data_IF_991613607376
#
_entry.id   IF_991613607376
#
_cell.length_a   1.000
_cell.length_b   1.000
_cell.length_c   1.000
_cell.angle_alpha   90.00
_cell.angle_beta   90.00
_cell.angle_gamma   90.00
#
_symmetry.space_group_name_H-M   'P 1'
#
loop_
_entity.id
_entity.type
_entity.pdbx_description
1 polymer ?
#
# COMPACT_ATOMS: atom_id res chain seq x y z
N UNK A 1 8.32 -13.80 -0.56
CA UNK A 1 7.27 -12.39 -0.12
C UNK A 1 7.26 -11.93 -1.45
N UNK A 2 5.51 -11.87 -1.81
CA UNK A 2 5.02 -11.16 -3.10
C UNK A 2 3.79 -10.79 -2.64
N UNK A 3 2.88 -9.88 -3.82
CA UNK A 3 1.55 -9.86 -3.73
C UNK A 3 1.13 -10.35 -4.75
N UNK A 4 -0.18 -11.12 -4.02
CA UNK A 4 -0.97 -11.61 -4.82
C UNK A 4 -2.42 -10.42 -5.03
N UNK A 5 -3.22 -10.24 -6.35
CA UNK A 5 -4.04 -9.88 -6.61
C UNK A 5 -5.68 -10.39 -6.99
N UNK A 6 -6.63 -9.75 -6.53
CA UNK A 6 -8.09 -10.55 -6.94
C UNK A 6 -9.01 -9.36 -7.30
N UNK A 7 -9.91 -9.69 -8.28
CA UNK A 7 -11.01 -8.78 -8.31
C UNK A 7 -12.47 -8.95 -6.98
N UNK A 8 -12.50 -8.00 -6.51
CA UNK A 8 -13.41 -7.86 -5.53
C UNK A 8 -15.06 -7.09 -5.93
N UNK A 9 -15.73 -7.22 -6.34
CA UNK A 9 -16.69 -6.11 -7.47
C UNK A 9 -16.11 -6.00 -8.76
N UNK A 10 -16.08 -4.13 -8.29
CA UNK A 10 -15.65 -3.28 -9.72
C UNK A 10 -14.15 -2.87 -9.23
N UNK A 11 -13.40 -3.68 -7.82
CA UNK A 11 -12.38 -3.19 -7.57
C UNK A 11 -11.10 -4.17 -7.69
N UNK A 12 -9.76 -4.14 -7.22
CA UNK A 12 -8.51 -4.88 -7.56
C UNK A 12 -8.54 -4.74 -5.61
N UNK A 13 -9.07 -5.67 -4.97
CA UNK A 13 -8.22 -6.02 -4.18
C UNK A 13 -6.68 -6.86 -4.17
N UNK A 14 -5.24 -6.72 -2.85
CA UNK A 14 -4.61 -7.22 -3.25
C UNK A 14 -4.12 -7.52 -1.95
N UNK A 15 -3.01 -8.64 -1.76
CA UNK A 15 -2.79 -9.19 -0.19
C UNK A 15 -1.40 -9.38 -0.27
N UNK A 16 -0.46 -9.13 0.94
CA UNK A 16 1.23 -9.34 0.92
C UNK A 16 0.52 -10.56 1.65
N UNK A 17 1.84 -11.76 1.15
CA UNK A 17 2.31 -12.62 1.16
C UNK A 17 3.53 -13.19 1.17
N UNK A 18 3.49 -14.25 2.51
CA UNK A 18 4.87 -14.81 2.75
C UNK A 18 4.95 -15.78 2.33
N UNK A 19 6.20 -16.59 2.16
CA UNK A 19 6.06 -17.74 1.58
C UNK A 19 7.27 -18.76 2.21
N UNK A 20 6.92 -20.11 2.80
CA UNK A 20 7.79 -20.81 3.38
C UNK A 20 7.50 -22.07 3.18
N UNK A 21 8.40 -23.32 3.96
CA UNK A 21 8.62 -24.35 3.41
C UNK A 21 6.87 -25.14 3.42
N UNK A 22 6.20 -24.56 3.98
CA UNK A 22 4.59 -25.07 4.22
C UNK A 22 3.46 -24.33 3.15
N UNK A 23 4.17 -23.27 2.35
CA UNK A 23 3.39 -22.38 1.26
C UNK A 23 3.46 -21.51 1.38
N UNK A 24 2.20 -20.55 0.43
CA UNK A 24 2.01 -19.23 0.53
C UNK A 24 0.71 -18.83 1.90
N UNK A 25 1.71 -17.86 2.86
CA UNK A 25 0.58 -17.35 3.77
C UNK A 25 0.46 -15.97 3.69
N UNK A 26 -1.01 -15.56 3.64
CA UNK A 26 -1.51 -14.15 3.39
C UNK A 26 -1.15 -13.56 5.03
N UNK A 27 -0.19 -12.16 5.31
CA UNK A 27 -0.31 -11.67 5.81
C UNK A 27 -1.02 -10.20 6.47
N UNK A 28 -1.27 -9.45 5.16
CA UNK A 28 -2.54 -8.33 5.15
C UNK A 28 -3.25 -8.85 3.79
N UNK A 29 -4.31 -8.07 4.25
CA UNK A 29 -5.28 -8.03 3.17
C UNK A 29 -6.09 -6.58 3.01
N UNK A 30 -6.00 -5.90 1.64
CA UNK A 30 -6.25 -4.96 1.67
C UNK A 30 -8.20 -4.71 1.94
N UNK A 31 -8.25 -3.29 2.52
CA UNK A 31 -9.66 -3.44 2.43
C UNK A 31 -10.10 -2.14 1.97
N UNK A 32 -10.73 -2.51 0.57
CA UNK A 32 -11.37 -1.88 -0.58
C UNK A 32 -12.46 -0.87 -0.15
N UNK A 33 -13.39 -1.03 0.73
CA UNK A 33 -14.38 -0.58 0.87
C UNK A 33 -15.36 -1.00 0.12
N UNK A 34 -16.79 -0.21 0.37
CA UNK A 34 -17.69 -0.62 -0.76
C UNK A 34 -17.89 0.86 -2.00
N UNK A 35 -18.14 -0.13 -3.05
CA UNK A 35 -18.33 0.66 -4.56
C UNK A 35 -18.51 2.05 -4.95
N UNK A 36 -20.06 2.49 -3.76
CA UNK A 36 -20.50 4.00 -3.83
C UNK A 36 -19.82 5.27 -2.68
N UNK A 37 -18.34 4.56 -2.50
CA UNK A 37 -18.02 5.37 -1.02
C UNK A 37 -16.85 5.78 -2.10
N UNK A 38 -16.94 7.53 -2.10
CA UNK A 38 -15.78 8.43 -2.53
C UNK A 38 -14.74 8.14 -2.05
N UNK A 39 -14.53 7.87 -0.53
CA UNK A 39 -13.01 8.26 -0.31
C UNK A 39 -13.46 6.36 0.77
N UNK A 40 -12.72 5.86 0.01
CA UNK A 40 -13.10 4.32 0.38
C UNK A 40 -11.32 4.03 1.22
N UNK A 41 -11.34 3.11 2.14
CA UNK A 41 -10.43 2.86 3.49
C UNK A 41 -9.27 2.50 2.76
N UNK A 42 -8.85 2.28 1.06
CA UNK A 42 -7.74 1.90 0.37
C UNK A 42 -8.17 2.53 -1.19
N UNK A 43 -7.29 2.56 -2.16
CA UNK A 43 -7.28 2.94 -3.36
C UNK A 43 -8.14 2.21 -4.31
N UNK A 44 -9.17 2.51 -5.00
CA UNK A 44 -9.97 2.24 -5.69
C UNK A 44 -9.62 1.77 -7.26
N UNK A 45 -8.59 0.49 -7.18
CA UNK A 45 -7.82 -0.33 -7.75
C UNK A 45 -9.27 -0.58 -9.06
N UNK A 46 -9.34 -0.38 -10.35
CA UNK A 46 -9.92 -0.95 -11.55
C UNK A 46 -9.09 -1.50 -12.15
N UNK A 47 -8.15 -1.26 -12.45
CA UNK A 47 -7.22 -1.79 -13.88
C UNK A 47 -5.68 -2.21 -13.22
N UNK A 48 -5.31 -3.60 -13.62
CA UNK A 48 -3.70 -3.53 -13.58
C UNK A 48 -3.24 -3.50 -15.11
N UNK A 49 -2.47 -2.19 -14.86
CA UNK A 49 -1.49 -1.86 -16.05
C UNK A 49 -0.63 -2.88 -15.89
N UNK A 50 -0.88 -3.83 -17.05
CA UNK A 50 0.55 -5.04 -17.20
C UNK A 50 1.41 -4.33 -18.18
N UNK A 51 0.95 -3.53 -19.22
CA UNK A 51 2.00 -2.94 -20.56
C UNK A 51 2.78 -1.72 -19.95
N UNK A 52 3.06 -1.37 -18.29
CA UNK A 52 3.43 -0.91 -17.68
C UNK A 52 5.06 -2.16 -16.53
N UNK A 53 4.42 -2.96 -16.42
CA UNK A 53 5.29 -3.92 -16.54
C UNK A 53 6.34 -4.90 -17.42
N UNK A 54 5.58 -4.40 -18.30
CA UNK A 54 6.65 -4.72 -19.89
C UNK A 54 7.81 -3.38 -20.48
N UNK A 55 7.37 -2.68 -19.57
CA UNK A 55 7.80 -1.39 -19.90
C UNK A 55 9.38 -1.32 -18.92
N UNK A 56 8.89 -1.99 -17.66
CA UNK A 56 10.31 -2.62 -17.00
C UNK A 56 11.47 -3.00 -17.40
N UNK A 57 11.23 -3.74 -18.21
CA UNK A 57 12.36 -4.61 -18.98
C UNK A 57 13.41 -3.56 -19.27
N UNK A 58 12.74 -2.62 -19.58
CA UNK A 58 14.25 -1.08 -19.84
C UNK A 58 14.43 -0.43 -19.00
N UNK A 59 14.36 -0.38 -17.70
CA UNK A 59 15.26 0.23 -16.31
C UNK A 59 14.42 0.51 -15.20
N UNK A 60 12.96 0.08 -15.31
CA UNK A 60 12.25 0.38 -14.24
C UNK A 60 11.44 -0.75 -13.65
N UNK A 61 12.03 -0.60 -12.54
CA UNK A 61 11.63 -2.00 -11.57
C UNK A 61 10.09 -2.10 -11.26
N UNK A 62 9.02 -2.10 -11.98
CA UNK A 62 8.08 -2.03 -11.55
C UNK A 62 7.44 -3.44 -11.34
N UNK A 63 6.72 -3.84 -10.24
CA UNK A 63 6.33 -5.23 -10.47
C UNK A 63 4.48 -5.07 -10.70
N UNK A 64 3.94 -4.15 -10.51
CA UNK A 64 3.21 -3.67 -10.71
C UNK A 64 2.53 -2.57 -10.81
N UNK A 65 1.22 -2.02 -11.93
CA UNK A 65 1.31 -0.78 -11.44
C UNK A 65 -0.14 -0.59 -11.79
N UNK A 66 -1.06 0.15 -11.16
CA UNK A 66 -2.84 0.00 -10.90
C UNK A 66 -3.56 0.89 -11.05
N UNK A 67 -4.68 1.25 -11.08
CA UNK A 67 -4.92 2.50 -11.73
C UNK A 67 -6.63 2.44 -11.26
N UNK A 68 -7.47 3.41 -10.41
CA UNK A 68 -8.77 3.79 -10.68
C UNK A 68 -9.31 4.72 -10.42
N UNK A 69 -10.46 4.71 -10.16
CA UNK A 69 -11.51 5.55 -9.59
C UNK A 69 -12.45 5.43 -8.58
N UNK A 70 -12.48 6.59 -7.98
CA UNK A 70 -13.84 6.72 -6.76
C UNK A 70 -14.31 7.79 -6.80
N UNK A 71 -15.32 8.17 -7.06
CA UNK A 71 -16.11 9.56 -7.20
C UNK A 71 -15.62 10.16 -8.32
N UNK A 72 -15.03 11.42 -8.15
CA UNK A 72 -14.10 12.42 -8.88
C UNK A 72 -12.13 12.03 -8.74
N UNK A 73 -12.04 11.38 -7.82
CA UNK A 73 -10.65 11.15 -7.93
C UNK A 73 -10.23 10.32 -8.57
N UNK A 74 -8.50 10.15 -8.89
CA UNK A 74 -7.91 8.92 -9.79
C UNK A 74 -7.21 8.65 -8.44
N UNK A 75 -7.10 7.17 -8.62
CA UNK A 75 -6.24 6.60 -7.76
C UNK A 75 -5.02 6.13 -8.61
N UNK A 76 -4.10 5.47 -7.96
CA UNK A 76 -2.88 4.98 -8.22
C UNK A 76 -1.85 4.24 -7.47
N UNK A 77 -1.55 3.11 -8.11
CA UNK A 77 -0.78 2.23 -6.99
C UNK A 77 0.39 1.17 -7.68
N UNK A 78 1.63 2.40 -7.15
CA UNK A 78 3.08 1.20 -7.93
C UNK A 78 3.32 0.69 -7.24
N UNK A 79 3.84 -0.88 -7.21
CA UNK A 79 4.41 -1.95 -6.35
C UNK A 79 5.94 -2.26 -7.47
N UNK A 80 6.97 -1.96 -6.63
CA UNK A 80 8.30 -2.02 -7.45
C UNK A 80 9.13 -3.08 -6.45
N UNK A 81 9.65 -4.14 -6.70
CA UNK A 81 10.60 -4.82 -5.68
C UNK A 81 11.82 -4.31 -5.38
N UNK A 82 12.42 -4.54 -4.29
CA UNK A 82 13.90 -3.63 -4.03
C UNK A 82 14.53 -5.13 -3.17
N UNK A 83 15.41 -4.63 -3.12
CA UNK A 83 16.68 -5.01 -2.46
C UNK A 83 17.04 -4.21 -1.24
N UNK A 84 17.31 -4.26 0.04
CA UNK A 84 17.73 -4.38 1.52
C UNK A 84 18.94 -4.72 2.52
N UNK A 85 19.58 -4.63 1.82
CA UNK A 85 21.03 -5.36 2.48
C UNK A 85 21.34 -6.66 2.65
N UNK A 86 20.72 -7.13 1.10
CA UNK A 86 20.79 -8.80 0.83
C UNK A 86 19.08 -9.42 1.06
N UNK A 87 18.03 -8.31 1.11
CA UNK A 87 16.84 -8.87 1.70
C UNK A 87 15.68 -8.44 1.00
N UNK A 88 14.94 -9.48 0.36
CA UNK A 88 14.06 -9.03 -0.20
C UNK A 88 12.70 -7.75 0.50
N UNK A 89 12.58 -7.22 -0.14
CA UNK A 89 11.45 -6.24 -0.31
C UNK A 89 10.16 -5.53 -1.45
N UNK A 90 9.35 -5.24 -0.70
CA UNK A 90 8.49 -4.23 -2.23
C UNK A 90 8.42 -2.88 -1.44
N UNK A 91 8.29 -1.96 -2.57
CA UNK A 91 8.21 -0.74 -1.99
C UNK A 91 6.80 -0.30 -2.97
N UNK A 92 5.40 0.24 -1.81
CA UNK A 92 4.20 0.31 -2.62
C UNK A 92 4.35 1.79 -2.37
N UNK A 93 3.86 2.63 -3.45
CA UNK A 93 3.40 3.93 -4.00
C UNK A 93 2.17 4.13 -4.10
N UNK A 94 1.63 5.02 -3.24
CA UNK A 94 0.03 5.10 -3.41
C UNK A 94 -0.29 6.65 -4.17
N UNK A 95 -1.01 6.66 -4.31
CA UNK A 95 -1.44 8.45 -5.32
C UNK A 95 -2.92 8.77 -5.19
N UNK A 96 -3.48 9.73 -4.61
CA UNK A 96 -4.80 10.01 -5.17
C UNK A 96 -4.60 11.49 -5.34
N UNK A 97 -5.37 11.80 -6.58
CA UNK A 97 -5.93 13.23 -7.26
C UNK A 97 -6.94 13.69 -6.76
N UNK A 98 -7.07 14.37 -5.68
CA UNK A 98 -8.61 14.94 -5.33
C UNK A 98 -8.29 16.19 -6.45
N UNK A 99 -9.66 16.49 -6.71
CA UNK A 99 -10.05 17.56 -7.65
C UNK A 99 -11.26 18.28 -7.12
N UNK A 100 -11.67 17.79 -6.16
CA UNK A 100 -12.53 19.22 -5.23
C UNK A 100 -12.50 18.98 -3.47
N UNK A 101 -12.83 19.80 -2.63
CA UNK A 101 -12.75 19.79 -1.35
C UNK A 101 -13.35 18.85 -0.61
N UNK A 102 -13.01 17.67 -0.42
CA UNK A 102 -13.38 16.97 0.68
C UNK A 102 -12.56 16.53 2.00
N UNK A 103 -12.65 16.23 3.23
CA UNK A 103 -12.24 16.54 4.17
C UNK A 103 -11.90 15.07 4.77
N UNK A 104 -11.47 14.44 3.85
CA UNK A 104 -10.62 12.74 3.66
C UNK A 104 -9.78 12.31 3.83
N UNK A 105 -9.17 11.63 5.50
CA UNK A 105 -8.10 11.50 5.01
C UNK A 105 -7.78 9.82 4.21
N UNK A 106 -7.05 10.46 3.17
CA UNK A 106 -6.81 9.39 2.15
C UNK A 106 -5.37 8.15 2.29
N UNK A 107 -5.80 6.74 2.22
CA UNK A 107 -4.00 5.78 2.93
C UNK A 107 -4.77 5.03 2.17
N UNK A 108 -3.96 3.84 2.38
CA UNK A 108 -4.00 2.03 2.52
C UNK A 108 -4.63 1.72 3.55
N UNK A 109 -5.92 1.30 3.60
CA UNK A 109 -5.78 0.04 4.80
C UNK A 109 -5.77 -1.50 4.86
N UNK A 110 -4.95 -1.60 5.45
CA UNK A 110 -4.81 -3.80 5.58
C UNK A 110 -6.13 -4.04 6.86
N UNK A 111 -6.71 -5.29 6.97
CA UNK A 111 -6.69 -6.09 7.80
C UNK A 111 -5.56 -6.69 7.81
N UNK A 112 -5.46 -7.26 9.39
CA UNK A 112 -3.54 -8.11 9.56
C UNK A 112 -4.13 -9.33 10.05
N UNK A 113 -3.60 -10.71 9.19
CA UNK A 113 -4.17 -11.63 9.66
C UNK A 113 -3.13 -12.21 10.37
N UNK A 114 -2.11 -11.50 11.44
CA UNK A 114 -1.11 -12.56 12.22
C UNK A 114 -0.71 -11.61 13.22
N UNK A 115 -0.17 -12.30 14.38
CA UNK A 115 -0.03 -11.03 15.13
C UNK A 115 1.26 -9.85 14.76
N UNK A 116 0.45 -8.27 15.15
CA UNK A 116 1.69 -7.33 15.09
C UNK A 116 1.84 -6.35 16.10
N UNK A 117 2.82 -5.65 16.33
CA UNK A 117 2.95 -5.02 17.01
C UNK A 117 3.43 -3.44 15.96
N UNK A 118 3.44 -2.30 16.99
CA UNK A 118 3.62 -1.55 16.38
C UNK A 118 4.85 -0.66 17.26
N UNK A 119 6.30 -0.32 17.19
CA UNK A 119 7.17 -0.31 17.71
C UNK A 119 7.03 1.21 18.11
N UNK A 120 6.75 2.13 16.79
CA UNK A 120 7.11 3.04 16.95
C UNK A 120 5.75 3.79 15.78
N UNK A 121 5.56 5.34 15.47
CA UNK A 121 4.40 5.49 14.39
C UNK A 121 4.74 5.78 13.55
N UNK A 122 5.78 5.07 12.24
CA UNK A 122 6.42 4.94 11.26
C UNK A 122 6.40 3.23 10.82
N UNK A 123 6.35 2.43 11.58
CA UNK A 123 6.68 1.05 11.57
C UNK A 123 6.23 0.18 11.95
N UNK A 124 5.64 -1.35 11.48
CA UNK A 124 4.36 -2.03 11.74
C UNK A 124 5.09 -3.49 11.49
N UNK A 125 5.92 -4.16 12.87
CA UNK A 125 6.17 -6.00 13.06
C UNK A 125 5.07 -7.02 12.59
N UNK A 126 4.98 -7.58 11.73
CA UNK A 126 4.08 -8.94 11.78
C UNK A 126 4.75 -10.16 12.14
N UNK A 127 4.19 -10.48 12.97
CA UNK A 127 5.41 -12.12 13.04
C UNK A 127 4.39 -12.87 12.48
N UNK A 128 5.36 -13.33 11.51
CA UNK A 128 4.75 -14.68 9.92
C UNK A 128 5.94 -15.88 10.05
N UNK A 129 4.90 -16.78 9.22
CA UNK A 129 5.32 -18.46 9.69
C UNK A 129 6.68 -17.83 8.92
N UNK A 130 7.13 -17.13 7.78
CA UNK A 130 8.41 -16.81 7.66
C UNK A 130 9.33 -16.01 7.91
N UNK A 131 9.23 -15.37 9.16
CA UNK A 131 9.63 -14.62 9.73
C UNK A 131 9.11 -13.26 10.32
N UNK A 132 10.15 -12.14 10.60
CA UNK A 132 9.19 -10.52 10.60
C UNK A 132 8.91 -10.39 9.36
N UNK A 133 7.81 -9.89 9.67
CA UNK A 133 7.85 -8.79 8.09
C UNK A 133 7.61 -7.37 9.01
N UNK A 134 8.14 -6.73 8.33
CA UNK A 134 8.59 -5.02 8.50
C UNK A 134 7.49 -4.20 7.60
N UNK A 135 6.57 -3.45 7.73
CA UNK A 135 6.14 -2.05 7.19
C UNK A 135 6.77 -0.93 8.12
N UNK A 136 7.82 -0.41 6.67
CA UNK A 136 7.75 1.28 7.21
C UNK A 136 7.08 1.85 6.20
N UNK A 137 6.65 2.95 7.22
CA UNK A 137 6.21 4.59 6.07
C UNK A 137 7.32 4.91 5.99
N UNK A 138 7.49 5.42 4.68
CA UNK A 138 8.56 6.51 3.75
C UNK A 138 8.06 7.97 3.46
N UNK A 139 8.78 8.97 3.13
CA UNK A 139 8.30 10.33 3.03
C UNK A 139 8.02 9.84 1.43
N UNK A 140 7.65 10.97 0.72
CA UNK A 140 7.32 10.78 -0.90
C UNK A 140 8.38 10.87 -1.34
N UNK A 141 8.78 12.04 -0.70
CA UNK A 141 10.56 12.43 -1.26
C UNK A 141 11.27 12.88 -0.11
N UNK A 142 12.78 13.43 -0.42
CA UNK A 142 13.39 13.78 0.58
C UNK A 142 12.54 15.12 1.55
N UNK A 143 12.49 15.15 2.40
CA UNK A 143 12.21 16.39 3.21
C UNK A 143 10.57 16.44 3.37
N UNK A 144 9.46 15.40 2.38
CA UNK A 144 8.48 15.80 2.97
C UNK A 144 8.20 14.76 4.16
N UNK A 145 6.91 15.40 4.22
CA UNK A 145 6.32 14.61 5.65
C UNK A 145 5.70 13.17 5.70
N UNK A 146 6.15 12.19 7.13
CA UNK A 146 6.04 10.96 6.94
C UNK A 146 4.58 10.72 6.47
N UNK A 147 4.23 9.43 5.98
CA UNK A 147 2.31 8.64 6.12
C UNK A 147 2.41 8.62 7.88
N UNK A 148 1.60 8.67 8.47
CA UNK A 148 1.05 8.19 8.97
C UNK A 148 0.42 6.50 9.06
N UNK A 149 1.26 6.02 9.97
CA UNK A 149 1.24 4.38 10.14
C UNK A 149 0.56 3.86 11.42
N UNK A 150 -0.62 3.37 11.26
CA UNK A 150 -2.13 3.40 12.68
C UNK A 150 -2.34 1.68 13.03
N UNK A 151 -2.04 1.55 13.36
CA UNK A 151 -2.18 0.35 13.97
C UNK A 151 -3.58 -0.07 15.31
N UNK A 152 -5.01 -0.40 14.60
CA UNK A 152 -6.18 -0.36 15.73
C UNK A 152 -6.66 -1.73 15.51
N UNK A 153 -6.23 -2.29 16.69
CA UNK A 153 -6.78 -4.13 16.63
C UNK A 153 -6.12 -4.84 15.39
N UNK A 154 -7.06 -5.49 14.45
CA UNK A 154 -6.58 -6.22 13.73
C UNK A 154 -6.68 -5.31 12.06
N UNK A 155 -6.88 -3.78 12.05
CA UNK A 155 -6.99 -2.70 11.13
C UNK A 155 -5.37 -1.97 11.29
N UNK A 156 -5.02 -2.19 10.09
CA UNK A 156 -3.84 -1.16 10.01
C UNK A 156 -3.52 0.08 8.42
N UNK A 157 -3.66 1.14 8.84
CA UNK A 157 -3.87 2.62 8.78
C UNK A 157 -2.69 2.94 8.01
N UNK A 158 -2.45 3.10 6.59
CA UNK A 158 -1.00 4.05 5.96
C UNK A 158 -1.82 5.46 5.39
N UNK A 159 -1.83 6.23 6.26
CA UNK A 159 -2.22 7.45 5.67
C UNK A 159 -1.66 8.46 4.61
N UNK A 160 -1.69 9.20 3.44
CA UNK A 160 -1.34 10.17 3.31
C UNK A 160 -1.38 11.47 4.44
N UNK A 161 0.35 11.85 4.49
CA UNK A 161 0.85 12.73 5.17
C UNK A 161 -0.64 13.93 5.24
N UNK A 162 -1.70 14.42 6.07
CA UNK A 162 -2.50 15.26 6.43
C UNK A 162 -1.41 16.05 5.64
N UNK A 163 -2.44 17.71 4.71
CA UNK A 163 -1.95 18.72 4.29
C UNK A 163 -3.15 19.83 5.05
N UNK A 164 -3.23 20.28 6.01
CA UNK A 164 -4.61 20.90 6.43
C UNK A 164 -5.10 22.09 5.50
N UNK A 165 -4.29 22.38 4.33
CA UNK A 165 -4.41 23.61 3.72
C UNK A 165 -4.25 23.58 2.24
N UNK A 166 -4.76 21.95 1.81
CA UNK A 166 -4.49 21.52 0.63
C UNK A 166 -5.77 22.16 -0.51
N UNK A 167 -5.66 23.31 -1.22
CA UNK A 167 -6.56 23.68 -2.36
C UNK A 167 -6.54 22.14 -3.58
N UNK A 168 -7.86 21.88 -3.68
CA UNK A 168 -7.93 20.99 -4.80
C UNK A 168 -7.55 21.87 -6.42
N UNK A 169 -7.06 21.35 -7.77
CA UNK A 169 -6.54 19.81 -7.39
C UNK A 169 -5.38 19.37 -6.92
N UNK A 170 -5.13 18.36 -6.40
CA UNK A 170 -3.57 17.84 -5.60
C UNK A 170 -3.65 16.67 -5.97
N UNK A 171 -2.11 16.10 -5.73
CA UNK A 171 -2.10 14.67 -5.10
C UNK A 171 -1.33 14.31 -4.38
N UNK A 172 -2.58 13.74 -3.33
CA UNK A 172 -2.04 13.07 -2.03
C UNK A 172 -1.26 12.03 -2.45
N UNK A 173 0.22 11.56 -1.56
CA UNK A 173 0.80 10.69 -1.96
C UNK A 173 1.11 9.69 -0.47
N UNK A 174 1.02 8.72 -0.51
CA UNK A 174 1.61 7.92 0.64
C UNK A 174 2.64 6.79 -0.02
N UNK A 175 3.99 5.90 0.76
CA UNK A 175 4.87 5.57 0.19
C UNK A 175 5.18 4.60 2.03
N UNK A 176 5.25 3.34 1.58
CA UNK A 176 5.96 2.43 2.27
C UNK A 176 6.45 1.16 2.15
N UNK A 177 7.15 0.71 2.58
CA UNK A 177 8.10 -0.82 2.17
C UNK A 177 7.68 -1.91 3.15
N UNK A 178 7.64 -2.95 2.83
CA UNK A 178 7.53 -4.13 3.52
C UNK A 178 9.13 -4.86 3.08
N UNK A 179 9.26 -5.31 3.90
CA UNK A 179 10.50 -6.19 4.52
C UNK A 179 10.60 -7.20 5.33
N UNK A 180 11.19 -8.11 4.28
CA UNK A 180 11.31 -10.04 5.75
C UNK A 180 12.93 -9.55 6.02
N UNK A 181 12.63 -9.75 7.13
CA UNK A 181 13.54 -9.77 8.35
C UNK A 181 13.68 -10.83 8.54
N UNK A 182 15.12 -11.82 8.46
CA UNK A 182 15.26 -13.00 8.37
C UNK A 182 15.15 -13.13 10.33
N UNK A 183 15.28 -14.57 10.25
CA UNK A 183 15.09 -14.97 12.01
C UNK A 183 15.84 -14.95 12.72
#
# INVERSE_FOLDING_TARGET
MGVDFRQQGDRIAHRVIVVDADGEHAVLESLEGAGDQPWPPSPALQALNRDQLLAAVAGANVAAALVGMSGRSHWSLGIEPETRDGRPALLFDAACRVKQSAAATVGSTYRVLVDAQQPDSATLRLSTPAGVLQLTALPAMAGAAMPALELNGAACLIASPAADDVTPPVTLRWRYRVELLNR
#
